data_IF_373115930501
#
_entry.id   IF_373115930501
#
_cell.length_a   1.000
_cell.length_b   1.000
_cell.length_c   1.000
_cell.angle_alpha   90.00
_cell.angle_beta   90.00
_cell.angle_gamma   90.00
#
_symmetry.space_group_name_H-M   'P 1'
#
loop_
_entity.id
_entity.type
_entity.pdbx_description
1 polymer ?
#
# COMPACT_ATOMS: atom_id res chain seq x y z
N UNK A 1 0.62 0.35 -3.57
CA UNK A 1 1.02 1.61 -2.45
C UNK A 1 -0.09 2.16 -2.42
N UNK A 2 -0.80 2.31 -1.53
CA UNK A 2 -2.10 3.41 -1.29
C UNK A 2 -2.04 5.19 -0.83
N UNK A 3 -1.95 5.87 -1.30
CA UNK A 3 -1.78 6.98 -0.96
C UNK A 3 -3.61 7.84 -0.52
N UNK A 4 -3.40 8.45 0.61
CA UNK A 4 -4.94 8.83 0.87
C UNK A 4 -4.20 10.16 1.69
N UNK A 5 -5.35 11.38 0.87
CA UNK A 5 -5.12 12.78 1.27
C UNK A 5 -6.89 13.18 1.80
N UNK A 6 -6.97 13.69 3.07
CA UNK A 6 -8.36 14.02 3.47
C UNK A 6 -8.26 14.52 5.26
N UNK A 7 -9.10 15.32 5.61
CA UNK A 7 -9.21 15.52 6.59
C UNK A 7 -8.62 14.65 7.70
N UNK A 8 -8.15 14.98 9.24
CA UNK A 8 -7.84 14.32 9.86
C UNK A 8 -8.68 12.99 10.30
N UNK A 9 -10.06 13.35 10.47
CA UNK A 9 -11.01 12.03 11.19
C UNK A 9 -11.34 11.20 9.99
N UNK A 10 -11.03 11.59 8.81
CA UNK A 10 -11.22 10.37 7.46
C UNK A 10 -9.57 9.84 7.65
N UNK A 11 -8.93 10.61 7.31
CA UNK A 11 -7.74 9.63 7.50
C UNK A 11 -7.65 8.73 8.96
N UNK A 12 -7.80 9.50 9.54
CA UNK A 12 -7.96 8.61 11.34
C UNK A 12 -8.45 6.89 11.09
N UNK A 13 -9.70 7.20 10.27
CA UNK A 13 -10.62 6.27 9.74
C UNK A 13 -10.34 4.95 9.23
N UNK A 14 -9.72 5.38 7.78
CA UNK A 14 -8.97 4.93 7.08
C UNK A 14 -7.62 4.23 7.24
N UNK A 15 -6.99 4.79 8.37
CA UNK A 15 -5.30 3.84 8.76
C UNK A 15 -5.81 2.87 9.54
N UNK A 16 -7.40 2.84 10.46
CA UNK A 16 -7.73 2.12 11.59
C UNK A 16 -8.27 0.83 10.20
N UNK A 17 -9.00 1.11 9.17
CA UNK A 17 -9.37 0.38 8.20
C UNK A 17 -7.94 -0.30 7.67
N UNK A 18 -7.01 -0.38 7.32
CA UNK A 18 -5.95 -0.61 6.63
C UNK A 18 -5.21 -1.49 7.67
N UNK A 19 -4.83 -0.44 8.55
CA UNK A 19 -3.54 -1.47 9.55
C UNK A 19 -4.54 -2.78 10.29
N UNK A 20 -5.83 -2.79 10.86
CA UNK A 20 -6.75 -2.88 11.85
C UNK A 20 -7.58 -3.91 11.31
N UNK A 21 -8.81 -3.38 10.50
CA UNK A 21 -9.97 -4.26 9.72
C UNK A 21 -9.96 -5.18 8.57
N UNK A 22 -9.26 -4.38 7.89
CA UNK A 22 -8.65 -5.75 6.78
C UNK A 22 -7.89 -6.61 7.30
N UNK A 23 -8.12 -7.88 6.71
CA UNK A 23 -7.01 -8.81 7.19
C UNK A 23 -6.81 -9.40 5.69
N UNK A 24 -5.54 -9.19 6.02
CA UNK A 24 -4.08 -9.44 4.62
C UNK A 24 -4.08 -10.40 4.25
N UNK A 25 -4.14 -11.49 5.28
CA UNK A 25 -3.84 -12.47 5.38
C UNK A 25 -4.94 -13.80 4.94
N UNK A 26 -6.25 -13.04 4.63
CA UNK A 26 -6.85 -14.04 3.80
C UNK A 26 -7.86 -15.16 5.32
N UNK A 27 -7.34 -14.90 6.22
CA UNK A 27 -7.76 -15.98 7.30
C UNK A 27 -9.64 -15.99 7.89
N UNK A 28 -10.02 -14.63 7.59
CA UNK A 28 -11.99 -14.63 7.65
C UNK A 28 -12.14 -14.35 6.00
N UNK A 29 -12.71 -15.71 5.46
CA UNK A 29 -13.09 -15.88 4.77
C UNK A 29 -13.63 -15.03 3.17
N UNK A 30 -13.23 -15.74 2.31
CA UNK A 30 -13.13 -15.77 1.22
C UNK A 30 -14.05 -16.86 0.87
N UNK A 31 -15.56 -16.73 0.75
CA UNK A 31 -16.34 -17.51 0.54
C UNK A 31 -16.47 -17.68 -1.11
N UNK A 32 -16.08 -18.91 -1.79
CA UNK A 32 -16.32 -19.40 -2.81
C UNK A 32 -15.68 -18.42 -4.42
N UNK A 33 -14.38 -18.52 -4.43
CA UNK A 33 -14.27 -19.19 -5.87
C UNK A 33 -13.07 -19.03 -6.54
N UNK A 34 -12.66 -20.47 -6.98
CA UNK A 34 -11.37 -20.89 -8.00
C UNK A 34 -9.81 -21.76 -7.18
N UNK A 35 -10.44 -23.04 -7.46
CA UNK A 35 -9.45 -24.41 -7.45
C UNK A 35 -8.33 -23.72 -8.47
N UNK A 36 -6.90 -23.55 -7.83
CA UNK A 36 -5.81 -23.85 -8.34
C UNK A 36 -4.66 -23.89 -7.75
N UNK A 37 -4.43 -25.22 -7.85
CA UNK A 37 -2.83 -26.05 -7.23
C UNK A 37 -2.14 -25.35 -7.84
N UNK A 38 -1.09 -24.44 -6.88
CA UNK A 38 0.41 -24.66 -7.45
C UNK A 38 1.07 -24.21 -6.02
N UNK A 39 1.80 -25.18 -5.34
CA UNK A 39 2.58 -25.68 -4.83
C UNK A 39 4.07 -24.41 -4.05
N UNK A 40 3.89 -24.46 -3.27
CA UNK A 40 5.11 -23.94 -2.01
C UNK A 40 6.07 -22.99 -2.67
N UNK A 41 5.53 -21.55 -2.66
CA UNK A 41 5.86 -20.52 -2.21
C UNK A 41 5.76 -20.31 -1.14
N UNK A 42 6.93 -19.55 -0.41
CA UNK A 42 6.63 -19.48 1.28
C UNK A 42 5.91 -18.02 0.94
N UNK A 43 4.93 -18.20 1.70
CA UNK A 43 3.44 -17.46 1.89
C UNK A 43 4.24 -15.87 2.40
N UNK A 44 4.85 -15.21 1.21
CA UNK A 44 5.17 -13.48 1.95
C UNK A 44 3.78 -13.04 2.15
N UNK A 45 3.89 -12.90 3.93
CA UNK A 45 3.35 -12.63 4.47
C UNK A 45 2.53 -11.11 4.36
N UNK A 46 1.54 -11.15 3.81
CA UNK A 46 0.59 -10.50 2.64
C UNK A 46 0.24 -9.02 3.79
N UNK A 47 0.74 -8.26 4.09
CA UNK A 47 0.26 -7.13 5.09
C UNK A 47 0.30 -5.59 4.13
N UNK A 48 -0.16 -4.74 5.40
CA UNK A 48 -0.16 -2.98 4.98
C UNK A 48 0.93 -2.58 6.06
N UNK A 49 1.80 -1.89 5.21
CA UNK A 49 3.00 -1.29 6.51
C UNK A 49 2.53 0.55 6.40
N UNK A 50 2.21 1.28 7.21
CA UNK A 50 2.51 2.82 7.50
C UNK A 50 3.72 3.29 7.02
N UNK A 51 4.01 3.54 5.95
CA UNK A 51 5.28 4.22 5.23
C UNK A 51 5.16 5.55 5.82
N UNK A 52 3.93 6.75 5.41
CA UNK A 52 3.97 7.81 5.94
C UNK A 52 3.17 8.28 6.59
N UNK A 53 2.91 9.40 7.37
CA UNK A 53 1.46 10.18 7.94
C UNK A 53 2.17 11.34 7.97
N UNK A 54 1.81 12.84 7.34
CA UNK A 54 1.71 13.82 7.87
C UNK A 54 1.16 15.01 7.65
N UNK A 55 0.98 16.20 7.00
CA UNK A 55 0.27 16.92 6.72
C UNK A 55 1.14 17.73 5.39
N UNK A 56 0.35 18.03 4.56
CA UNK A 56 0.49 18.56 3.12
C UNK A 56 -0.21 20.08 3.15
N UNK A 57 0.54 21.10 2.51
CA UNK A 57 -0.07 22.20 1.93
C UNK A 57 -0.83 22.36 0.94
N UNK A 58 -1.30 21.47 -0.15
CA UNK A 58 -2.07 21.29 -1.48
C UNK A 58 -1.90 19.57 -1.53
N UNK A 59 -3.24 19.28 -1.97
CA UNK A 59 -3.91 17.89 -2.25
C UNK A 59 -3.70 17.63 -3.95
N UNK A 60 -2.43 16.29 -3.62
CA UNK A 60 -2.08 16.05 -4.88
C UNK A 60 -3.66 14.99 -6.02
N UNK A 61 -4.07 14.60 -5.03
CA UNK A 61 -5.30 13.60 -5.63
C UNK A 61 -6.69 14.21 -5.68
N UNK A 62 -7.62 14.10 -6.42
CA UNK A 62 -8.88 14.89 -6.19
C UNK A 62 -10.27 13.75 -6.08
N UNK A 63 -9.26 12.73 -6.44
CA UNK A 63 -9.99 11.52 -6.60
C UNK A 63 -9.62 9.97 -6.13
N UNK A 64 -10.27 9.31 -5.71
CA UNK A 64 -9.68 7.70 -5.51
C UNK A 64 -9.78 7.15 -6.56
N UNK A 65 -8.84 6.80 -7.06
CA UNK A 65 -8.67 5.74 -8.31
C UNK A 65 -7.58 4.72 -8.32
N UNK A 66 -8.02 3.72 -8.80
CA UNK A 66 -7.04 2.82 -9.09
C UNK A 66 -5.98 2.74 -10.05
N UNK A 67 -4.92 2.54 -10.12
CA UNK A 67 -3.95 2.91 -11.31
C UNK A 67 -3.26 1.68 -11.36
N UNK A 68 -2.96 1.14 -12.00
CA UNK A 68 -2.29 -0.58 -12.62
C UNK A 68 -0.78 0.12 -13.00
N UNK A 69 0.30 0.14 -12.34
CA UNK A 69 1.51 -0.02 -12.98
C UNK A 69 2.35 -1.41 -12.93
N UNK A 70 2.50 -1.49 -14.25
CA UNK A 70 3.90 -3.45 -14.52
C UNK A 70 5.26 -3.14 -14.03
N UNK A 71 5.31 -1.94 -13.62
CA UNK A 71 6.93 -1.77 -13.22
C UNK A 71 7.48 -0.47 -12.26
N UNK A 72 8.39 -0.67 -11.70
CA UNK A 72 8.66 0.84 -10.49
C UNK A 72 8.65 1.95 -11.03
N UNK A 73 9.36 1.74 -12.46
CA UNK A 73 9.62 3.31 -13.96
C UNK A 73 8.16 3.26 -14.00
N UNK A 74 7.11 2.99 -14.07
CA UNK A 74 6.07 3.60 -14.31
C UNK A 74 5.08 3.67 -13.36
N UNK A 75 5.64 3.48 -11.85
CA UNK A 75 4.61 3.97 -10.65
C UNK A 75 5.37 4.96 -10.68
N UNK A 76 6.86 5.45 -10.54
CA UNK A 76 7.27 6.65 -10.17
C UNK A 76 7.33 7.57 -11.17
N UNK A 77 6.80 7.38 -12.65
CA UNK A 77 6.24 8.71 -13.63
C UNK A 77 5.01 9.20 -12.82
N UNK A 78 4.05 7.80 -12.85
CA UNK A 78 2.85 8.55 -12.30
C UNK A 78 2.85 9.60 -10.97
N UNK A 79 3.28 9.31 -10.41
CA UNK A 79 3.97 9.81 -8.73
C UNK A 79 4.00 11.40 -9.68
N UNK A 80 5.64 11.51 -10.38
CA UNK A 80 6.12 12.28 -10.84
C UNK A 80 5.08 13.33 -11.34
N UNK A 81 4.18 12.96 -12.28
CA UNK A 81 3.22 13.57 -12.94
C UNK A 81 2.11 14.37 -12.18
N UNK A 82 2.44 14.07 -10.86
CA UNK A 82 1.23 14.39 -9.56
C UNK A 82 2.37 15.35 -8.64
N UNK A 83 3.41 15.79 -8.99
CA UNK A 83 4.83 16.36 -7.81
C UNK A 83 4.90 15.63 -6.76
N UNK A 84 5.06 14.66 -6.82
CA UNK A 84 5.01 13.80 -5.58
C UNK A 84 5.72 12.58 -5.64
N UNK A 85 7.03 12.05 -6.64
CA UNK A 85 7.19 11.30 -6.62
C UNK A 85 8.08 10.78 -5.37
N UNK A 86 8.55 11.55 -4.61
CA UNK A 86 9.35 11.21 -3.49
C UNK A 86 8.35 10.46 -2.24
N UNK A 87 7.43 10.05 -2.55
CA UNK A 87 6.22 9.37 -2.01
C UNK A 87 6.31 7.61 -2.58
N UNK A 88 6.87 7.77 -3.52
CA UNK A 88 7.06 6.49 -3.91
C UNK A 88 8.87 5.99 -3.44
N UNK A 89 9.59 6.83 -3.37
CA UNK A 89 10.58 7.04 -3.07
C UNK A 89 10.79 6.41 -1.71
N UNK A 90 10.16 7.03 -0.73
CA UNK A 90 9.80 6.32 0.45
C UNK A 90 9.68 5.11 0.34
N UNK A 91 8.11 4.59 0.06
CA UNK A 91 7.75 2.83 -0.42
C UNK A 91 9.20 1.89 -0.67
N UNK A 92 9.71 2.62 -1.25
CA UNK A 92 11.16 1.74 -2.42
C UNK A 92 11.88 1.87 -0.72
N UNK A 93 12.88 2.75 -0.54
CA UNK A 93 13.63 2.30 0.91
C UNK A 93 12.66 1.94 1.75
N UNK A 94 11.53 1.92 2.21
CA UNK A 94 10.92 1.42 2.82
C UNK A 94 10.83 -0.54 2.96
N UNK A 95 10.59 -0.57 1.89
CA UNK A 95 10.52 -2.33 1.65
C UNK A 95 11.44 -2.91 1.33
N UNK A 96 13.07 -2.23 1.53
CA UNK A 96 13.88 -2.79 1.13
C UNK A 96 14.56 -2.60 3.05
N UNK A 97 13.87 -1.94 3.65
CA UNK A 97 14.38 -1.82 5.00
C UNK A 97 13.54 -2.82 5.98
N UNK A 98 12.64 -2.92 5.35
CA UNK A 98 11.81 -4.25 6.02
C UNK A 98 12.51 -5.74 5.15
N UNK A 99 12.64 -5.74 4.11
CA UNK A 99 13.55 -6.93 3.46
C UNK A 99 14.96 -7.48 4.64
N UNK A 100 15.52 -6.32 4.67
CA UNK A 100 16.80 -6.27 5.54
C UNK A 100 16.74 -6.86 7.26
N UNK A 101 15.51 -6.74 7.92
CA UNK A 101 15.08 -6.87 9.11
C UNK A 101 14.87 -8.49 9.76
N UNK A 102 15.22 -9.34 9.35
CA UNK A 102 15.17 -11.02 9.44
C UNK A 102 14.05 -11.45 10.19
N UNK A 103 13.94 -10.59 11.69
CA UNK A 103 13.43 -11.02 13.04
C UNK A 103 12.73 -9.91 13.35
N UNK A 104 11.43 -10.46 13.16
CA UNK A 104 10.39 -9.75 13.95
C UNK A 104 9.33 -10.74 14.55
#
# INVERSE_FOLDING_TARGET
MVVVEGGKKAIKQYTKLMMRRIDWNGSRAAGQESESEDEESPKRSNGCLLVWQGVVARKAFNNFRFQECRTSVTARKVMEAKNVAHYWDLVEKSAEATALAPWG
#
